data_IF_373563637092
#
_entry.id   IF_373563637092
#
_cell.length_a   1.000
_cell.length_b   1.000
_cell.length_c   1.000
_cell.angle_alpha   90.00
_cell.angle_beta   90.00
_cell.angle_gamma   90.00
#
_symmetry.space_group_name_H-M   'P 1'
#
loop_
_entity.id
_entity.type
_entity.pdbx_description
1 polymer ?
#
# COMPACT_ATOMS: atom_id res chain seq x y z
N UNK A 1 -3.94 14.08 -7.43
CA UNK A 1 -3.05 15.37 -6.31
C UNK A 1 -3.67 16.34 -6.98
N UNK A 2 -3.86 17.33 -6.07
CA UNK A 2 -4.14 18.92 -6.17
C UNK A 2 -2.79 19.90 -6.76
N UNK A 3 -2.05 19.56 -6.22
CA UNK A 3 -0.68 20.91 -6.00
C UNK A 3 0.32 20.44 -6.79
N UNK A 4 0.88 21.03 -7.81
CA UNK A 4 2.25 20.57 -8.23
C UNK A 4 3.20 19.50 -7.57
N UNK A 5 3.21 19.52 -5.97
CA UNK A 5 4.04 19.35 -4.81
C UNK A 5 3.68 17.72 -5.55
N UNK A 6 1.89 17.74 -4.95
CA UNK A 6 1.76 16.23 -5.31
C UNK A 6 1.74 15.74 -5.84
N UNK A 7 1.46 16.17 -7.03
CA UNK A 7 1.66 15.59 -8.52
C UNK A 7 3.24 15.27 -8.99
N UNK A 8 4.36 15.50 -8.33
CA UNK A 8 5.74 15.09 -8.23
C UNK A 8 5.90 14.19 -7.97
N UNK A 9 4.59 14.26 -6.57
CA UNK A 9 5.10 13.08 -5.64
C UNK A 9 4.33 11.73 -6.18
N UNK A 10 3.09 11.71 -6.76
CA UNK A 10 2.26 11.08 -7.39
C UNK A 10 3.25 10.09 -8.69
N UNK A 11 4.12 11.11 -9.45
CA UNK A 11 5.02 10.26 -9.96
C UNK A 11 6.33 9.97 -9.66
N UNK A 12 6.68 10.13 -8.24
CA UNK A 12 7.59 9.39 -7.44
C UNK A 12 7.47 8.25 -6.84
N UNK A 13 6.06 8.50 -6.55
CA UNK A 13 5.54 7.39 -5.61
C UNK A 13 5.60 5.99 -6.83
N UNK A 14 5.00 5.93 -8.15
CA UNK A 14 5.57 5.05 -9.20
C UNK A 14 6.78 4.81 -9.65
N UNK A 15 7.82 6.00 -10.01
CA UNK A 15 8.85 5.85 -10.39
C UNK A 15 10.11 4.97 -9.65
N UNK A 16 9.90 5.15 -8.40
CA UNK A 16 10.67 4.45 -7.13
C UNK A 16 10.11 3.40 -6.64
N UNK A 17 9.03 2.81 -7.05
CA UNK A 17 8.40 1.70 -6.88
C UNK A 17 7.37 1.48 -5.87
N UNK A 18 6.40 2.32 -5.21
CA UNK A 18 5.86 1.88 -4.31
C UNK A 18 4.25 1.20 -4.69
N UNK A 19 4.20 1.60 -5.85
CA UNK A 19 2.94 1.32 -6.41
C UNK A 19 3.16 -0.34 -6.65
N UNK A 20 4.02 -1.04 -6.57
CA UNK A 20 4.06 -2.86 -6.88
C UNK A 20 3.68 -2.93 -6.24
N UNK A 21 2.93 -2.44 -4.68
CA UNK A 21 2.17 -3.55 -3.47
C UNK A 21 1.16 -2.01 -3.33
N UNK A 22 1.12 -1.24 -3.43
CA UNK A 22 0.24 0.43 -3.04
C UNK A 22 -0.24 0.65 -4.51
N UNK A 23 -0.94 -0.66 -5.25
CA UNK A 23 -1.49 -0.41 -6.38
C UNK A 23 -2.76 0.75 -6.20
N UNK A 24 -2.66 1.84 -7.31
CA UNK A 24 -3.40 2.72 -7.56
C UNK A 24 -4.56 2.24 -7.79
N UNK A 25 -4.98 1.56 -9.00
CA UNK A 25 -5.90 1.19 -9.02
C UNK A 25 -6.55 -0.28 -9.22
N UNK A 26 -7.68 -1.09 -8.90
CA UNK A 26 -7.93 -1.86 -9.06
C UNK A 26 -9.81 -2.11 -9.76
N UNK A 27 -10.11 -2.72 -10.60
CA UNK A 27 -11.28 -3.34 -11.00
C UNK A 27 -12.02 -4.56 -10.37
N UNK A 28 -13.28 -4.23 -9.49
CA UNK A 28 -13.09 -5.78 -8.96
C UNK A 28 -14.29 -6.46 -9.81
N UNK A 29 -14.22 -7.69 -9.77
CA UNK A 29 -14.72 -8.54 -10.55
C UNK A 29 -16.38 -8.36 -11.22
N UNK A 30 -16.27 -9.07 -12.27
CA UNK A 30 -17.72 -9.06 -12.82
C UNK A 30 -18.71 -9.20 -12.22
N UNK A 31 -19.80 -9.06 -11.96
CA UNK A 31 -21.19 -9.42 -11.85
C UNK A 31 -21.49 -11.07 -11.92
N UNK A 32 -21.97 -11.67 -11.06
CA UNK A 32 -21.84 -13.09 -11.25
C UNK A 32 -20.77 -14.00 -11.22
N UNK A 33 -19.62 -13.45 -11.06
CA UNK A 33 -18.09 -14.32 -10.62
C UNK A 33 -18.38 -14.50 -9.33
N UNK A 34 -18.08 -15.79 -9.20
CA UNK A 34 -17.76 -16.56 -8.44
C UNK A 34 -16.46 -16.64 -7.51
N UNK A 35 -16.35 -16.22 -6.30
CA UNK A 35 -14.93 -16.19 -5.71
C UNK A 35 -14.99 -16.94 -4.32
N UNK A 36 -13.94 -16.85 -3.56
CA UNK A 36 -13.66 -17.75 -2.75
C UNK A 36 -14.16 -19.41 -2.29
N UNK A 37 -13.34 -19.30 -3.44
CA UNK A 37 -14.17 -21.21 -3.88
C UNK A 37 -15.27 -21.75 -4.15
N UNK A 38 -15.93 -20.82 -4.42
CA UNK A 38 -17.34 -21.10 -4.96
C UNK A 38 -18.43 -20.15 -3.64
N UNK A 39 -17.68 -19.84 -2.46
CA UNK A 39 -18.31 -19.42 -1.46
C UNK A 39 -19.40 -18.36 -1.41
N UNK A 40 -18.76 -17.46 -2.41
CA UNK A 40 -19.61 -16.12 -2.98
C UNK A 40 -19.75 -15.93 -4.39
N UNK A 41 -20.61 -14.76 -4.52
CA UNK A 41 -21.04 -14.36 -5.50
C UNK A 41 -21.03 -13.06 -5.60
N UNK A 42 -20.22 -12.26 -6.72
CA UNK A 42 -20.25 -10.89 -6.77
C UNK A 42 -21.45 -10.32 -7.08
N UNK A 43 -22.35 -9.41 -6.70
CA UNK A 43 -23.63 -8.77 -6.98
C UNK A 43 -23.56 -7.74 -7.51
N UNK A 44 -24.58 -7.57 -8.65
CA UNK A 44 -24.72 -6.06 -9.41
C UNK A 44 -23.64 -5.15 -8.26
N UNK A 45 -24.06 -4.56 -7.27
CA UNK A 45 -23.95 -3.62 -6.94
C UNK A 45 -22.16 -3.06 -6.58
N UNK A 46 -21.50 -4.15 -6.30
CA UNK A 46 -19.94 -4.53 -6.23
C UNK A 46 -19.40 -5.04 -7.52
N UNK A 47 -19.76 -5.54 -8.18
CA UNK A 47 -19.19 -5.75 -9.77
C UNK A 47 -18.74 -4.81 -10.63
N UNK A 48 -17.79 -5.25 -11.53
CA UNK A 48 -17.11 -4.08 -12.18
C UNK A 48 -16.84 -2.63 -11.78
N UNK A 49 -16.17 -2.17 -10.73
CA UNK A 49 -16.57 -1.52 -9.88
C UNK A 49 -14.61 -0.82 -10.28
N UNK A 50 -14.69 0.53 -10.50
CA UNK A 50 -13.13 1.12 -10.44
C UNK A 50 -13.04 1.54 -9.16
N UNK A 51 -11.99 1.19 -8.37
CA UNK A 51 -11.68 1.85 -7.12
C UNK A 51 -10.40 2.11 -6.97
N UNK A 52 -9.92 3.56 -6.04
CA UNK A 52 -8.48 3.82 -5.72
C UNK A 52 -7.56 3.82 -4.60
N UNK A 53 -7.68 2.52 -4.13
CA UNK A 53 -7.32 2.12 -2.73
C UNK A 53 -5.71 2.27 -2.51
N UNK A 54 -5.28 2.45 -3.40
CA UNK A 54 -3.71 2.56 -3.26
C UNK A 54 -3.05 0.92 -2.51
N UNK A 55 -3.16 0.13 -3.02
CA UNK A 55 -3.35 -1.07 -2.47
C UNK A 55 -3.40 -2.69 -3.32
N UNK A 56 -2.79 -3.40 -3.23
CA UNK A 56 -3.40 -4.72 -3.60
C UNK A 56 -3.91 -5.53 -3.14
N UNK A 57 -3.72 -5.58 -1.46
CA UNK A 57 -4.26 -6.52 -0.02
C UNK A 57 -4.14 -7.41 -0.32
N UNK A 58 -2.80 -7.89 -0.91
CA UNK A 58 -1.74 -8.99 -0.91
C UNK A 58 -0.86 -9.07 0.32
N UNK A 59 -0.52 -10.32 0.70
CA UNK A 59 0.59 -10.58 2.00
C UNK A 59 1.95 -10.40 1.47
N UNK A 60 2.67 -9.62 2.15
CA UNK A 60 3.98 -9.12 1.51
C UNK A 60 4.74 -8.84 3.00
N UNK A 61 6.09 -9.26 3.30
CA UNK A 61 7.08 -9.25 4.10
C UNK A 61 7.63 -7.99 3.83
N UNK A 62 7.20 -7.04 4.52
CA UNK A 62 8.03 -5.59 4.61
C UNK A 62 8.71 -5.64 6.50
N UNK A 63 9.32 -7.13 6.29
CA UNK A 63 10.77 -6.45 7.52
C UNK A 63 9.64 -6.77 8.77
N UNK A 64 8.68 -6.35 9.27
CA UNK A 64 8.02 -6.37 10.20
C UNK A 64 7.41 -7.16 10.60
N UNK A 65 6.60 -8.35 10.19
CA UNK A 65 5.97 -9.26 10.84
C UNK A 65 5.94 -9.79 12.20
N UNK A 66 5.36 -10.38 12.34
CA UNK A 66 4.54 -10.74 13.99
C UNK A 66 5.17 -12.05 14.46
N UNK A 67 5.46 -12.91 13.47
CA UNK A 67 5.42 -14.14 13.60
C UNK A 67 4.43 -14.91 13.42
N UNK A 68 2.94 -14.43 13.40
CA UNK A 68 1.62 -15.17 12.86
C UNK A 68 1.60 -15.44 11.74
N UNK A 69 1.65 -17.01 11.36
CA UNK A 69 1.19 -17.82 10.53
C UNK A 69 -0.75 -17.36 10.21
N UNK A 70 -0.67 -16.72 9.41
CA UNK A 70 -1.58 -16.39 8.17
C UNK A 70 -2.61 -17.65 7.59
N UNK A 71 -3.52 -17.14 6.94
CA UNK A 71 -4.25 -18.13 6.76
C UNK A 71 -3.27 -18.97 5.16
N UNK A 72 -2.68 -19.57 5.41
CA UNK A 72 -1.65 -19.93 4.41
C UNK A 72 -0.98 -20.90 5.12
N UNK A 73 0.46 -21.43 4.10
CA UNK A 73 1.70 -21.97 4.64
C UNK A 73 2.33 -20.95 5.70
N UNK A 74 3.45 -21.88 6.11
CA UNK A 74 3.91 -21.34 7.39
C UNK A 74 5.28 -20.39 7.42
N UNK A 75 4.89 -20.07 5.58
CA UNK A 75 6.17 -18.88 5.62
C UNK A 75 5.16 -17.14 5.06
N UNK A 76 4.28 -17.43 5.27
CA UNK A 76 3.07 -16.57 6.17
C UNK A 76 3.26 -15.99 6.67
N UNK A 77 4.02 -16.33 8.01
CA UNK A 77 4.46 -15.99 9.34
C UNK A 77 4.86 -14.87 9.52
N UNK A 78 5.44 -13.87 8.75
CA UNK A 78 6.13 -12.65 8.44
C UNK A 78 5.52 -11.56 7.23
N UNK A 79 4.34 -12.13 6.92
CA UNK A 79 3.87 -11.43 5.76
C UNK A 79 2.69 -10.54 6.41
N UNK A 80 2.26 -9.30 5.97
CA UNK A 80 1.71 -8.79 6.48
C UNK A 80 0.85 -7.93 4.76
N UNK A 81 -0.78 -7.87 5.42
CA UNK A 81 -1.99 -7.45 4.00
C UNK A 81 -1.64 -5.86 3.67
N UNK A 82 -0.87 -5.60 2.52
CA UNK A 82 -1.07 -4.29 2.43
C UNK A 82 -2.09 -3.92 2.92
N UNK A 83 -2.60 -2.37 3.39
CA UNK A 83 -3.27 -1.70 4.01
C UNK A 83 -3.56 -0.61 2.66
N UNK A 84 -5.21 -0.26 2.57
CA UNK A 84 -5.40 0.83 0.99
C UNK A 84 -4.61 2.02 2.13
N UNK A 85 -3.70 2.66 1.18
CA UNK A 85 -3.87 4.32 1.22
C UNK A 85 -4.41 5.31 1.47
N UNK A 86 -5.97 5.01 1.18
CA UNK A 86 -6.99 5.81 0.94
C UNK A 86 -7.43 6.36 2.76
N UNK A 87 -7.47 7.58 2.68
CA UNK A 87 -7.90 8.00 3.93
C UNK A 87 -6.31 7.67 4.79
N UNK A 88 -5.64 8.12 3.85
CA UNK A 88 -4.07 8.08 5.23
C UNK A 88 -4.00 9.68 6.27
N UNK A 89 -4.11 10.68 5.66
CA UNK A 89 -4.10 11.53 6.25
C UNK A 89 -4.50 11.55 7.75
N UNK A 90 -6.08 10.77 7.67
CA UNK A 90 -6.55 10.72 8.97
C UNK A 90 -6.12 10.06 9.91
N UNK A 91 -4.84 9.00 9.75
CA UNK A 91 -4.26 8.82 11.01
C UNK A 91 -3.02 9.20 11.73
N UNK A 92 -2.97 8.88 12.44
CA UNK A 92 -1.64 9.29 13.43
C UNK A 92 -0.96 8.35 13.51
N UNK A 93 -0.71 6.95 13.62
CA UNK A 93 0.18 5.94 13.61
C UNK A 93 0.23 5.34 12.61
N UNK A 94 1.35 4.78 12.23
CA UNK A 94 1.34 3.86 10.76
C UNK A 94 2.61 2.22 11.25
N UNK A 95 1.97 1.41 10.44
CA UNK A 95 2.33 0.13 10.29
C UNK A 95 1.50 -0.51 10.76
N UNK A 96 1.81 -2.28 10.67
CA UNK A 96 0.24 -3.10 11.76
C UNK A 96 0.38 -3.16 13.28
N UNK A 97 1.75 -2.85 13.33
CA UNK A 97 2.34 -2.29 15.09
C UNK A 97 1.86 -0.69 15.80
N UNK A 98 1.40 -0.09 14.69
CA UNK A 98 1.07 1.32 15.46
C UNK A 98 2.58 2.04 16.10
N UNK A 99 4.09 1.77 15.74
CA UNK A 99 4.65 2.05 16.14
C UNK A 99 5.89 3.24 15.15
N UNK A 100 5.29 3.31 14.29
CA UNK A 100 5.74 4.69 13.59
C UNK A 100 5.03 6.15 13.41
N UNK A 101 4.99 7.32 13.95
CA UNK A 101 4.25 7.76 13.96
C UNK A 101 4.56 9.07 13.23
N UNK A 102 4.94 9.18 11.99
CA UNK A 102 5.23 9.92 10.81
C UNK A 102 5.23 8.62 9.64
N UNK A 103 4.79 9.70 8.36
CA UNK A 103 4.81 8.62 7.40
C UNK A 103 6.58 8.31 6.48
N UNK A 104 7.51 9.06 7.28
CA UNK A 104 9.02 9.05 6.71
C UNK A 104 9.29 7.61 7.76
N UNK A 105 9.19 7.99 9.20
CA UNK A 105 9.31 6.87 9.61
C UNK A 105 8.76 5.65 9.55
N UNK A 106 7.70 5.81 9.17
CA UNK A 106 6.76 4.03 7.84
C UNK A 106 7.83 3.73 6.76
N UNK A 107 7.76 4.73 5.84
CA UNK A 107 8.50 4.05 4.87
C UNK A 107 10.08 3.81 5.22
N UNK A 108 10.81 4.29 6.01
CA UNK A 108 12.04 4.20 6.81
C UNK A 108 12.12 2.30 7.37
N UNK A 109 10.91 2.10 7.75
CA UNK A 109 10.90 0.82 8.77
C UNK A 109 10.34 -0.33 7.55
N UNK A 110 10.12 0.23 5.88
CA UNK A 110 9.71 -1.10 5.24
C UNK A 110 11.49 -1.76 4.99
N UNK A 111 11.08 -2.70 4.86
CA UNK A 111 12.13 -3.83 4.93
C UNK A 111 12.21 -4.72 3.56
N UNK A 112 12.44 -6.35 3.99
CA UNK A 112 12.07 -7.33 3.19
C UNK A 112 12.30 -6.99 1.55
N UNK A 113 10.83 -7.44 1.04
CA UNK A 113 10.48 -7.26 -0.55
C UNK A 113 10.36 -5.50 -0.59
N UNK A 114 10.00 -5.13 -0.31
CA UNK A 114 10.34 -3.47 0.01
C UNK A 114 11.49 -2.88 0.51
N UNK A 115 12.73 -3.57 0.16
CA UNK A 115 14.35 -2.93 0.46
C UNK A 115 14.51 -2.07 -0.87
N UNK A 116 14.19 -2.56 -1.82
CA UNK A 116 14.52 -2.05 -2.71
C UNK A 116 13.79 -0.22 -3.14
N UNK A 117 12.93 -0.55 -2.72
CA UNK A 117 12.25 0.75 -2.83
C UNK A 117 12.45 1.77 -1.68
N UNK A 118 12.19 1.50 0.01
CA UNK A 118 13.07 2.21 0.53
C UNK A 118 14.80 2.84 0.46
N UNK A 119 15.64 2.03 -0.73
CA UNK A 119 16.56 2.46 -0.77
C UNK A 119 16.59 3.30 -1.86
N UNK A 120 15.86 3.21 -2.79
CA UNK A 120 15.38 4.61 -3.67
C UNK A 120 14.83 5.55 -3.12
N UNK A 121 14.28 5.57 -2.19
CA UNK A 121 13.60 6.72 -1.54
C UNK A 121 14.92 7.79 -0.68
N UNK A 122 15.69 6.76 -0.23
CA UNK A 122 16.84 7.29 0.75
C UNK A 122 17.94 7.60 -0.52
N UNK A 123 17.89 7.70 -1.65
CA UNK A 123 18.52 8.20 -2.50
C UNK A 123 17.88 9.08 -3.26
N UNK A 124 16.48 10.25 -2.95
CA UNK A 124 15.94 11.11 -3.45
C UNK A 124 16.37 12.40 -2.82
N UNK A 125 16.38 13.30 -3.30
CA UNK A 125 16.40 14.61 -2.49
C UNK A 125 15.56 14.86 -1.69
N UNK A 126 15.68 15.66 -0.37
CA UNK A 126 15.32 15.91 0.53
C UNK A 126 13.70 16.86 0.19
N UNK A 127 13.65 17.46 -1.03
CA UNK A 127 12.63 17.70 -1.97
C UNK A 127 11.51 16.76 -2.16
N UNK A 128 12.26 16.07 -3.17
CA UNK A 128 11.54 15.10 -3.59
C UNK A 128 11.07 13.91 -2.57
N UNK A 129 11.57 13.53 -1.58
CA UNK A 129 11.12 12.65 -0.25
C UNK A 129 9.62 13.75 0.18
N UNK A 130 9.95 14.80 0.44
CA UNK A 130 8.71 15.72 1.43
C UNK A 130 7.55 15.83 -0.33
N UNK A 131 7.80 15.91 -1.33
CA UNK A 131 6.94 15.68 -2.82
C UNK A 131 6.15 14.18 -2.25
N UNK A 132 6.58 12.99 -1.95
CA UNK A 132 6.06 11.78 -1.89
C UNK A 132 5.17 12.05 -0.93
N UNK A 133 5.79 12.77 0.35
CA UNK A 133 5.38 13.05 1.50
C UNK A 133 4.06 13.75 1.23
N UNK A 134 4.35 14.74 0.69
CA UNK A 134 2.55 15.44 0.22
C UNK A 134 1.25 14.83 -0.53
N UNK A 135 1.75 13.82 -1.63
CA UNK A 135 1.03 13.07 -2.26
C UNK A 135 0.29 12.08 -1.30
N UNK A 136 1.54 11.51 -0.68
CA UNK A 136 0.52 10.37 0.39
C UNK A 136 -0.57 11.36 1.56
N UNK A 137 -0.11 12.34 1.92
CA UNK A 137 -1.07 13.25 2.82
C UNK A 137 -2.58 13.43 1.90
N UNK A 138 -2.08 13.69 0.61
CA UNK A 138 -3.33 13.74 -0.03
C UNK A 138 -4.71 12.98 -0.78
N UNK A 139 -4.24 11.51 0.01
CA UNK A 139 -4.91 10.20 -0.30
C UNK A 139 -6.09 9.83 1.15
#
# INVERSE_FOLDING_TARGET
>A
AATPDAIAGQYLFKAIGCSTCHVETLTTDHPGAVINGGAYTVPEALGDKIIHPFGDFLLHDVGTGDGIVQAGPQDTANKLRTVPLWGLHIKSRFMHDNASLTLFDAIQRHAGEARQVTSRFNALTPQEQQQLITFLRSL
#
